data_IF_060095339200
#
_entry.id   IF_060095339200
#
_cell.length_a   1.000
_cell.length_b   1.000
_cell.length_c   1.000
_cell.angle_alpha   90.00
_cell.angle_beta   90.00
_cell.angle_gamma   90.00
#
_symmetry.space_group_name_H-M   'P 1'
#
loop_
_entity.id
_entity.type
_entity.pdbx_description
1 polymer ?
#
# COMPACT_ATOMS: atom_id res chain seq x y z
N UNK A 1 3.47 67.56 -41.31
CA UNK A 1 3.20 66.40 -41.45
C UNK A 1 3.21 65.85 -40.21
N UNK A 2 2.12 64.98 -39.56
CA UNK A 2 2.44 63.82 -38.78
C UNK A 2 2.80 62.65 -39.37
N UNK A 3 3.69 61.71 -38.94
CA UNK A 3 4.24 60.62 -38.79
C UNK A 3 3.12 59.59 -38.22
N UNK A 4 2.50 58.54 -38.59
CA UNK A 4 2.03 57.60 -38.08
C UNK A 4 2.27 56.09 -37.44
N UNK A 5 2.47 56.43 -36.36
CA UNK A 5 3.27 54.70 -36.02
C UNK A 5 1.91 53.63 -36.15
N UNK A 6 2.81 52.37 -36.38
CA UNK A 6 1.94 51.39 -36.81
C UNK A 6 2.02 50.35 -35.25
N UNK A 7 0.39 50.44 -35.04
CA UNK A 7 0.06 49.59 -33.79
C UNK A 7 0.45 47.99 -34.10
N UNK A 8 1.23 47.57 -33.06
CA UNK A 8 1.13 46.03 -32.83
C UNK A 8 -0.08 45.38 -33.13
N UNK A 9 -0.16 44.16 -34.24
CA UNK A 9 -1.22 43.37 -34.22
C UNK A 9 -1.63 42.35 -33.08
N UNK A 10 -2.37 42.56 -32.62
CA UNK A 10 -2.83 41.59 -31.54
C UNK A 10 -2.98 40.11 -32.04
N UNK A 11 -3.30 39.67 -32.86
CA UNK A 11 -3.66 37.94 -32.98
C UNK A 11 -2.73 36.82 -33.16
N UNK A 12 -1.54 37.47 -32.51
CA UNK A 12 -0.81 36.04 -32.12
C UNK A 12 -0.77 35.56 -30.63
N UNK A 13 -1.00 36.36 -29.75
CA UNK A 13 -1.05 35.56 -28.62
C UNK A 13 -2.31 34.89 -27.77
N UNK A 14 -3.26 34.62 -28.62
CA UNK A 14 -4.26 33.46 -28.23
C UNK A 14 -4.53 32.12 -28.55
N UNK A 15 -3.55 32.07 -29.69
CA UNK A 15 -3.36 30.25 -29.94
C UNK A 15 -2.58 29.61 -28.90
N UNK A 16 -1.18 30.66 -28.12
CA UNK A 16 -0.36 30.26 -27.54
C UNK A 16 -0.88 29.66 -26.26
N UNK A 17 -1.91 30.88 -25.37
CA UNK A 17 -2.40 30.37 -24.31
C UNK A 17 -3.52 29.18 -24.42
N UNK A 18 -4.21 28.70 -24.93
CA UNK A 18 -5.05 28.26 -25.20
C UNK A 18 -4.13 26.42 -25.50
N UNK A 19 -3.36 26.25 -26.25
CA UNK A 19 -2.09 25.54 -25.98
C UNK A 19 -1.52 25.15 -24.90
N UNK A 20 -1.21 25.93 -23.94
CA UNK A 20 -0.46 25.79 -22.28
C UNK A 20 -1.53 25.28 -21.54
N UNK A 21 -2.50 25.88 -21.57
CA UNK A 21 -3.67 25.38 -20.77
C UNK A 21 -4.22 24.09 -21.35
N UNK A 22 -4.13 23.12 -22.36
CA UNK A 22 -5.02 22.24 -22.75
C UNK A 22 -3.29 21.35 -21.59
N UNK A 23 -2.68 21.23 -21.95
CA UNK A 23 -1.00 20.34 -21.31
C UNK A 23 -0.80 20.42 -19.81
N UNK A 24 -1.52 21.09 -19.35
CA UNK A 24 -2.08 21.14 -17.97
C UNK A 24 -2.60 19.98 -17.52
N UNK A 25 -3.73 19.14 -18.36
CA UNK A 25 -4.68 18.60 -17.71
C UNK A 25 -4.06 17.00 -17.75
N UNK A 26 -3.45 17.29 -18.35
CA UNK A 26 -2.50 15.38 -18.69
C UNK A 26 -1.82 15.02 -17.49
N UNK A 27 -2.31 14.06 -16.55
CA UNK A 27 -1.75 13.67 -15.27
C UNK A 27 -2.06 13.55 -13.65
N UNK A 28 -3.16 13.94 -13.69
CA UNK A 28 -4.10 12.87 -12.27
C UNK A 28 -4.78 11.75 -12.71
N UNK A 29 -3.84 10.86 -12.72
CA UNK A 29 -4.37 9.38 -12.53
C UNK A 29 -5.31 9.30 -11.13
N UNK A 30 -6.95 9.65 -12.18
CA UNK A 30 -7.69 9.65 -10.18
C UNK A 30 -8.59 7.80 -9.99
N UNK A 31 -7.96 7.94 -8.62
CA UNK A 31 -7.97 7.04 -8.41
C UNK A 31 -9.80 6.97 -7.94
N UNK A 32 -10.08 6.02 -8.72
CA UNK A 32 -11.24 5.43 -8.53
C UNK A 32 -11.57 4.30 -7.29
N UNK A 33 -11.99 4.47 -6.16
CA UNK A 33 -12.32 3.11 -5.43
C UNK A 33 -12.90 1.89 -5.99
N UNK A 34 -12.50 1.12 -5.46
CA UNK A 34 -13.37 -0.31 -6.07
C UNK A 34 -15.17 -0.31 -5.66
N UNK A 35 -15.90 -0.74 -6.36
CA UNK A 35 -17.20 -0.86 -5.91
C UNK A 35 -17.14 -2.42 -5.23
N UNK A 36 -18.70 -2.57 -4.66
CA UNK A 36 -18.78 -3.47 -3.61
C UNK A 36 -18.96 -5.20 -4.50
N UNK A 37 -19.55 -4.78 -5.25
CA UNK A 37 -19.05 -6.16 -6.05
C UNK A 37 -17.73 -6.38 -7.10
N UNK A 38 -16.95 -5.58 -7.16
CA UNK A 38 -15.70 -5.86 -7.54
C UNK A 38 -14.96 -6.55 -6.26
N UNK A 39 -15.10 -6.19 -5.04
CA UNK A 39 -14.75 -6.81 -4.21
C UNK A 39 -14.83 -8.00 -3.51
N UNK A 40 -16.27 -8.05 -3.83
CA UNK A 40 -17.26 -9.40 -3.71
C UNK A 40 -16.67 -10.31 -4.51
N UNK A 41 -16.55 -10.13 -5.82
CA UNK A 41 -16.46 -10.80 -6.90
C UNK A 41 -14.28 -11.41 -6.47
N UNK A 42 -13.90 -10.52 -6.04
CA UNK A 42 -12.27 -10.52 -6.01
C UNK A 42 -12.12 -11.21 -4.59
N UNK A 43 -13.01 -11.70 -4.05
CA UNK A 43 -12.82 -11.87 -2.28
C UNK A 43 -12.16 -13.85 -2.17
N UNK A 44 -11.59 -13.38 -1.49
CA UNK A 44 -10.36 -14.69 -1.24
C UNK A 44 -10.50 -14.47 0.26
N UNK A 45 -11.04 -16.22 0.36
CA UNK A 45 -10.93 -16.62 1.77
C UNK A 45 -9.97 -17.85 2.19
N UNK A 46 -8.80 -17.46 3.21
CA UNK A 46 -7.78 -18.37 3.36
C UNK A 46 -8.10 -19.82 3.89
N UNK A 47 -7.42 -20.82 3.46
CA UNK A 47 -7.97 -21.88 4.65
C UNK A 47 -7.10 -22.10 5.56
N UNK A 48 -6.14 -20.83 5.94
CA UNK A 48 -5.27 -20.71 7.17
C UNK A 48 -6.01 -20.49 8.31
N UNK A 49 -5.12 -20.89 9.56
CA UNK A 49 -5.88 -20.22 10.26
C UNK A 49 -5.97 -18.24 10.63
N UNK A 50 -7.15 -17.86 11.66
CA UNK A 50 -6.88 -16.62 11.12
C UNK A 50 -5.97 -15.74 12.26
N UNK A 51 -4.91 -14.72 11.20
CA UNK A 51 -3.60 -13.94 11.79
C UNK A 51 -4.04 -12.88 10.94
N UNK A 52 -2.82 -12.18 12.17
CA UNK A 52 -2.29 -10.73 11.13
C UNK A 52 -1.37 -10.64 11.36
N UNK A 53 -0.39 -10.39 9.94
CA UNK A 53 1.04 -10.06 9.68
C UNK A 53 0.81 -8.79 9.71
N UNK A 54 2.02 -8.29 9.82
CA UNK A 54 3.21 -6.55 10.01
C UNK A 54 4.12 -7.41 8.58
N UNK A 55 4.03 -6.61 7.97
CA UNK A 55 4.61 -6.68 6.55
C UNK A 55 5.96 -5.37 6.57
N UNK A 56 6.94 -5.90 7.12
CA UNK A 56 8.10 -4.20 7.28
C UNK A 56 9.26 -4.22 6.30
N UNK A 57 9.00 -3.22 5.16
CA UNK A 57 9.68 -2.87 4.37
C UNK A 57 11.63 -2.57 5.05
N UNK A 58 12.09 -3.51 5.51
CA UNK A 58 13.61 -3.38 6.09
C UNK A 58 14.89 -2.74 5.41
N UNK A 59 15.92 -1.70 5.05
CA UNK A 59 16.59 -1.45 4.29
C UNK A 59 17.82 -2.02 5.17
N UNK A 60 18.35 -3.03 4.36
CA UNK A 60 19.76 -4.28 4.18
C UNK A 60 20.74 -2.74 5.11
N UNK A 61 20.81 -1.67 4.56
CA UNK A 61 21.86 -1.03 4.99
C UNK A 61 21.83 -0.45 6.66
N UNK A 62 20.64 0.39 6.70
CA UNK A 62 20.76 0.75 8.26
C UNK A 62 19.63 -0.28 9.06
N UNK A 63 19.19 -1.84 8.76
CA UNK A 63 18.73 -2.73 9.40
C UNK A 63 17.21 -2.04 9.94
N UNK A 64 16.73 -1.06 9.35
CA UNK A 64 15.09 -0.44 10.15
C UNK A 64 14.08 -0.35 8.83
N UNK A 65 13.08 -0.50 9.21
CA UNK A 65 11.85 -0.74 8.41
C UNK A 65 11.70 1.17 8.48
N UNK A 66 11.59 1.34 6.98
CA UNK A 66 11.11 2.45 6.36
C UNK A 66 9.27 2.19 5.77
N UNK A 67 8.73 1.34 5.60
CA UNK A 67 7.53 0.96 5.68
C UNK A 67 6.50 -0.31 6.25
N UNK A 68 5.26 -0.10 6.56
CA UNK A 68 4.52 -0.94 7.18
C UNK A 68 3.53 -1.00 6.46
N UNK A 69 2.90 -2.34 6.41
CA UNK A 69 1.58 -2.66 5.39
C UNK A 69 0.68 -3.87 6.87
N UNK A 70 -0.42 -4.21 6.54
CA UNK A 70 -1.02 -5.47 7.28
C UNK A 70 -1.31 -6.35 6.53
N UNK A 71 -1.06 -7.81 6.57
CA UNK A 71 -1.73 -8.83 6.16
C UNK A 71 -2.68 -8.93 6.62
N UNK A 72 -4.05 -9.06 6.82
CA UNK A 72 -5.13 -9.88 7.60
C UNK A 72 -5.83 -10.91 7.12
N UNK A 73 -5.99 -11.66 7.73
CA UNK A 73 -6.82 -13.16 7.16
C UNK A 73 -7.67 -12.97 8.93
N UNK A 74 -8.99 -12.49 8.06
CA UNK A 74 -10.06 -13.14 8.85
C UNK A 74 -11.00 -13.16 7.72
N UNK A 75 -12.33 -12.73 7.72
CA UNK A 75 -13.34 -13.38 6.82
C UNK A 75 -13.25 -13.48 5.26
N UNK A 76 -11.93 -12.95 5.05
CA UNK A 76 -11.55 -12.84 3.94
C UNK A 76 -9.71 -12.34 4.16
N UNK A 77 -9.45 -12.77 2.91
CA UNK A 77 -8.02 -11.90 3.10
C UNK A 77 -7.65 -11.04 2.56
N UNK A 78 -7.08 -9.56 3.34
CA UNK A 78 -7.25 -8.33 2.61
C UNK A 78 -5.54 -7.62 3.09
N UNK A 79 -5.04 -6.59 2.18
CA UNK A 79 -3.98 -6.12 2.16
C UNK A 79 -4.01 -4.62 2.92
N UNK A 80 -4.07 -4.13 4.30
CA UNK A 80 -3.84 -2.86 4.35
C UNK A 80 -2.19 -2.25 4.16
N UNK A 81 -2.31 -1.57 2.77
CA UNK A 81 -0.72 -1.12 2.91
C UNK A 81 -0.76 0.67 3.11
N UNK A 82 -0.96 1.29 3.77
CA UNK A 82 -1.79 2.98 4.10
C UNK A 82 -0.35 3.52 3.47
N UNK A 83 -0.91 4.10 2.80
CA UNK A 83 0.22 5.23 2.07
C UNK A 83 1.17 4.78 1.21
N UNK A 84 0.98 3.41 1.26
CA UNK A 84 1.82 3.04 0.12
C UNK A 84 1.20 2.86 -1.60
N UNK A 85 2.73 2.64 -2.02
CA UNK A 85 2.57 2.49 -3.49
C UNK A 85 2.40 1.26 -3.88
N UNK A 86 1.86 0.28 -3.20
CA UNK A 86 1.70 -0.87 -4.51
C UNK A 86 0.43 -0.96 -5.02
N UNK A 87 -0.02 -1.24 -6.58
CA UNK A 87 -1.33 -1.68 -7.18
C UNK A 87 -0.58 -2.62 -7.98
N UNK A 88 -2.15 -3.55 -8.04
CA UNK A 88 -1.94 -4.19 -9.15
C UNK A 88 -3.72 -4.25 -10.10
N UNK A 89 -3.50 -4.55 -11.17
CA UNK A 89 -4.44 -4.48 -12.00
C UNK A 89 -5.65 -5.16 -11.60
N UNK A 90 -5.41 -6.56 -11.17
CA UNK A 90 -6.42 -7.43 -10.54
C UNK A 90 -6.75 -7.63 -9.38
N UNK A 91 -6.38 -6.55 -8.82
CA UNK A 91 -6.79 -6.20 -7.24
C UNK A 91 -7.83 -5.58 -6.87
N UNK A 92 -8.73 -5.35 -6.82
CA UNK A 92 -10.10 -4.51 -6.11
C UNK A 92 -8.83 -3.66 -4.69
N UNK A 93 -9.07 -1.91 -4.95
CA UNK A 93 -8.63 -1.23 -3.58
C UNK A 93 -9.49 -0.26 -3.68
N UNK A 94 -9.70 -0.21 -2.35
CA UNK A 94 -10.36 0.70 -1.39
C UNK A 94 -9.96 1.40 -0.49
N UNK A 95 -9.88 2.77 -0.73
CA UNK A 95 -8.69 3.08 0.55
C UNK A 95 -7.46 2.91 -0.06
N UNK A 96 -6.77 2.37 1.49
CA UNK A 96 -5.71 1.56 1.51
C UNK A 96 -5.23 0.13 1.60
N UNK A 97 -6.93 -0.28 1.30
CA UNK A 97 -7.12 -2.00 1.73
C UNK A 97 -7.18 -2.57 -0.45
N UNK A 98 -6.40 -3.56 -0.32
CA UNK A 98 -6.55 -4.55 -0.92
C UNK A 98 -6.93 -5.33 -0.67
N UNK A 99 -8.06 -6.00 -1.97
CA UNK A 99 -9.11 -7.43 -1.49
C UNK A 99 -8.42 -8.68 -2.59
N UNK A 100 -8.76 -9.49 -2.56
CA UNK A 100 -7.89 -10.86 -3.18
C UNK A 100 -7.21 -11.15 -3.06
N UNK A 101 -6.53 -11.19 -1.74
CA UNK A 101 -5.23 -11.22 -1.81
C UNK A 101 -5.21 -12.85 -1.54
N UNK A 102 -4.59 -13.37 -2.80
CA UNK A 102 -4.47 -15.02 -2.86
C UNK A 102 -2.91 -14.89 -2.27
N UNK A 103 -2.38 -16.16 -2.40
CA UNK A 103 -0.84 -16.62 -1.82
C UNK A 103 0.18 -15.86 -3.55
N UNK A 104 -0.40 -15.91 -4.34
CA UNK A 104 0.25 -14.96 -5.44
C UNK A 104 0.47 -13.75 -5.06
N UNK A 105 -0.81 -13.05 -5.00
CA UNK A 105 -0.61 -11.79 -4.43
C UNK A 105 -0.08 -11.24 -3.59
N UNK A 106 -0.13 -11.79 -2.42
CA UNK A 106 0.92 -11.89 -1.62
C UNK A 106 2.40 -12.01 -1.65
N UNK A 107 3.04 -13.26 -3.07
CA UNK A 107 3.91 -13.03 -3.11
C UNK A 107 4.47 -11.81 -4.01
N UNK A 108 3.55 -11.16 -4.99
CA UNK A 108 3.85 -9.98 -5.44
C UNK A 108 4.02 -9.03 -4.74
N UNK A 109 3.33 -8.99 -3.45
CA UNK A 109 3.58 -7.84 -2.26
C UNK A 109 4.69 -7.54 -2.24
N UNK A 110 5.18 -8.68 -1.72
CA UNK A 110 6.08 -9.22 -1.00
C UNK A 110 7.63 -9.03 -2.32
N UNK A 111 7.39 -9.62 -3.46
CA UNK A 111 8.66 -9.12 -4.28
C UNK A 111 8.45 -7.69 -4.52
N UNK A 112 7.56 -6.98 -4.93
CA UNK A 112 7.33 -5.61 -5.17
C UNK A 112 7.98 -4.50 -4.18
N UNK A 113 8.25 -5.16 -2.79
CA UNK A 113 8.93 -4.32 -1.85
C UNK A 113 10.48 -5.38 -1.46
N UNK A 114 10.74 -6.24 -1.71
CA UNK A 114 11.90 -7.42 -1.09
C UNK A 114 12.45 -6.82 -2.43
N UNK A 115 13.79 -5.98 -2.73
CA UNK A 115 14.57 -5.48 -3.73
C UNK A 115 15.75 -5.01 -3.20
N UNK A 116 17.31 -5.11 -3.86
CA UNK A 116 18.08 -4.40 -4.11
C UNK A 116 18.71 -4.42 -2.79
N UNK A 117 17.82 -3.13 -2.09
CA UNK A 117 18.23 -2.86 -0.81
C UNK A 117 17.23 -2.54 0.27
N UNK A 118 16.18 -3.39 0.34
CA UNK A 118 15.41 -3.68 1.20
C UNK A 118 15.33 -5.47 1.15
N UNK A 119 14.51 -5.70 2.12
CA UNK A 119 14.04 -6.98 2.42
C UNK A 119 12.79 -6.96 3.00
N UNK A 120 11.44 -7.47 2.86
CA UNK A 120 10.92 -7.57 3.43
C UNK A 120 10.04 -8.80 5.06
N UNK A 121 10.31 -8.07 5.92
CA UNK A 121 10.09 -8.91 7.37
C UNK A 121 8.75 -8.92 7.85
N UNK A 122 7.95 -10.25 7.77
CA UNK A 122 6.98 -10.64 7.70
C UNK A 122 6.60 -11.08 9.83
N UNK A 123 5.73 -10.56 10.21
CA UNK A 123 5.62 -10.81 11.90
C UNK A 123 4.44 -11.09 11.84
N UNK A 124 4.46 -12.57 11.46
CA UNK A 124 2.80 -13.70 11.73
C UNK A 124 2.23 -13.72 13.18
N UNK A 125 1.07 -13.61 13.38
CA UNK A 125 0.39 -13.49 14.86
C UNK A 125 -0.85 -14.56 14.40
N UNK A 126 -1.00 -15.44 15.25
CA UNK A 126 -2.50 -15.86 14.86
C UNK A 126 -3.73 -15.29 16.21
N UNK A 127 -4.85 -14.54 15.53
CA UNK A 127 -6.02 -14.27 16.30
C UNK A 127 -7.24 -14.99 16.27
N UNK A 128 -8.07 -14.45 16.81
CA UNK A 128 -9.22 -14.94 16.77
C UNK A 128 -10.25 -14.57 15.90
N UNK A 129 -10.94 -15.07 15.04
CA UNK A 129 -11.61 -14.61 14.00
C UNK A 129 -12.74 -13.38 13.85
N UNK A 130 -13.10 -13.20 15.17
CA UNK A 130 -13.26 -11.72 15.41
C UNK A 130 -12.22 -11.13 15.40
N UNK A 131 -11.11 -11.08 15.78
CA UNK A 131 -10.05 -10.13 16.50
C UNK A 131 -9.86 -9.68 14.72
N UNK A 132 -9.41 -10.76 13.92
CA UNK A 132 -9.30 -10.46 12.22
C UNK A 132 -10.63 -8.93 11.66
N UNK A 133 -11.59 -10.17 12.30
CA UNK A 133 -12.43 -9.22 11.33
C UNK A 133 -12.77 -7.61 11.97
N UNK A 134 -12.59 -7.58 12.85
CA UNK A 134 -12.42 -5.89 13.22
C UNK A 134 -11.21 -5.47 12.89
N UNK A 135 -10.34 -5.96 12.65
CA UNK A 135 -8.96 -5.13 12.13
C UNK A 135 -9.02 -5.24 11.09
N UNK A 136 -9.71 -5.88 9.93
CA UNK A 136 -10.39 -5.37 8.83
C UNK A 136 -11.54 -4.08 8.90
N UNK A 137 -12.31 -4.31 9.22
CA UNK A 137 -13.37 -2.57 9.39
C UNK A 137 -12.43 -1.43 9.81
N UNK A 138 -11.68 -1.64 10.59
CA UNK A 138 -10.61 -0.67 11.24
C UNK A 138 -9.82 -0.27 10.31
N UNK A 139 -9.16 -1.08 9.57
CA UNK A 139 -8.41 -1.02 7.83
C UNK A 139 -9.74 0.18 7.17
N UNK A 140 -10.57 -0.75 6.64
CA UNK A 140 -11.59 0.31 6.09
C UNK A 140 -12.13 1.36 6.12
N UNK A 141 -11.97 1.89 7.79
CA UNK A 141 -12.79 3.06 8.64
C UNK A 141 -11.93 3.88 8.26
N UNK A 142 -10.33 3.32 8.33
CA UNK A 142 -9.27 4.53 7.76
C UNK A 142 -8.95 5.21 6.50
N UNK A 143 -9.55 4.80 5.80
CA UNK A 143 -9.88 5.14 4.05
C UNK A 143 -8.43 5.42 3.19
N UNK A 144 -7.66 6.16 2.87
CA UNK A 144 -6.82 6.26 1.80
C UNK A 144 -5.95 7.31 3.11
N UNK A 145 -4.08 7.00 3.33
CA UNK A 145 -4.09 7.88 4.52
C UNK A 145 -2.83 8.31 3.47
N UNK A 146 -2.80 9.68 3.98
CA UNK A 146 -0.88 11.04 3.48
C UNK A 146 0.02 9.99 3.76
N UNK A 147 1.17 9.99 2.48
CA UNK A 147 2.71 9.80 2.64
C UNK A 147 3.10 9.41 4.19
N UNK A 148 4.44 8.97 4.08
CA UNK A 148 4.81 9.23 5.39
C UNK A 148 3.90 8.71 6.69
N UNK A 149 2.41 8.03 6.69
CA UNK A 149 1.61 8.15 7.78
C UNK A 149 1.71 6.36 7.80
N UNK A 150 2.02 5.53 6.74
CA UNK A 150 1.50 4.09 7.23
C UNK A 150 1.81 3.57 8.77
N UNK A 151 2.89 3.81 9.64
CA UNK A 151 2.98 3.38 10.99
C UNK A 151 1.90 3.88 11.52
N UNK A 152 1.67 5.25 11.76
CA UNK A 152 0.61 5.80 12.60
C UNK A 152 -0.52 5.07 11.90
N UNK A 153 -0.97 4.99 10.67
CA UNK A 153 -2.00 4.18 10.21
C UNK A 153 -1.88 2.86 10.76
N UNK A 154 -1.34 1.93 10.75
CA UNK A 154 -1.08 0.50 10.60
C UNK A 154 -1.34 0.56 12.77
N UNK A 155 -0.99 1.81 13.61
CA UNK A 155 -1.67 1.61 14.90
C UNK A 155 -2.90 2.37 15.19
N UNK A 156 -3.70 2.96 14.27
CA UNK A 156 -4.87 3.01 14.22
C UNK A 156 -5.81 2.02 14.25
N UNK A 157 -5.41 1.12 13.30
CA UNK A 157 -6.12 -0.19 13.34
C UNK A 157 -5.81 -1.03 14.35
N UNK A 158 -4.66 -1.74 14.42
CA UNK A 158 -4.01 -2.29 15.36
C UNK A 158 -4.35 -1.95 17.30
N UNK A 159 -3.74 -1.05 17.86
CA UNK A 159 -4.29 -0.61 19.04
C UNK A 159 -5.73 -1.15 19.74
N UNK A 160 -7.05 -0.68 19.12
CA UNK A 160 -8.26 -1.23 19.53
C UNK A 160 -8.56 -2.49 19.84
N UNK A 161 -7.66 -3.26 19.53
CA UNK A 161 -7.86 -5.08 19.22
C UNK A 161 -6.87 -6.07 19.93
N UNK A 162 -7.01 -6.11 21.24
CA UNK A 162 -5.97 -7.10 22.22
C UNK A 162 -5.39 -8.06 21.17
N UNK A 163 -4.54 -8.77 20.66
CA UNK A 163 -3.17 -8.04 21.34
C UNK A 163 -2.37 -7.10 21.32
N UNK A 164 -2.95 -5.82 20.04
CA UNK A 164 -2.12 -5.19 20.29
C UNK A 164 -2.03 -3.62 20.64
N UNK A 165 -2.82 -3.40 21.92
CA UNK A 165 -3.23 -2.43 22.88
C UNK A 165 -2.10 -1.63 22.96
N UNK A 166 -0.71 -2.16 23.23
CA UNK A 166 0.32 -1.39 23.75
C UNK A 166 1.55 -0.83 22.15
N UNK A 167 1.17 -1.26 20.97
CA UNK A 167 1.69 -1.24 19.92
C UNK A 167 1.89 0.92 20.18
N UNK A 168 2.95 1.27 19.99
CA UNK A 168 3.30 2.57 19.96
C UNK A 168 2.64 4.00 18.67
N UNK A 169 1.94 4.70 19.31
CA UNK A 169 1.65 5.71 18.11
C UNK A 169 2.87 6.48 17.95
N UNK A 170 3.45 5.81 16.54
CA UNK A 170 4.80 6.79 16.01
C UNK A 170 4.71 6.71 14.47
N UNK A 171 5.64 8.11 14.24
CA UNK A 171 5.38 8.17 12.60
C UNK A 171 6.78 7.04 11.94
N UNK A 172 7.50 6.49 12.65
CA UNK A 172 8.49 5.35 12.59
C UNK A 172 8.15 4.05 12.49
N UNK A 173 7.89 3.34 10.87
CA UNK A 173 7.51 1.72 11.07
C UNK A 173 8.71 1.09 11.79
N UNK A 174 9.91 1.60 12.64
CA UNK A 174 10.93 0.49 12.78
C UNK A 174 10.43 0.54 14.45
N UNK A 175 9.84 1.74 14.64
CA UNK A 175 8.79 1.42 16.16
C UNK A 175 7.98 0.02 16.45
N UNK A 176 7.26 0.32 15.12
CA UNK A 176 5.69 -0.84 15.14
C UNK A 176 6.44 -2.21 14.90
N UNK A 177 7.89 -2.19 14.34
CA UNK A 177 8.19 -3.57 13.98
C UNK A 177 8.47 -4.10 14.97
N UNK A 178 9.30 -2.93 16.23
CA UNK A 178 9.98 -3.51 17.27
C UNK A 178 9.04 -4.15 18.44
N UNK A 179 8.03 -3.20 18.36
CA UNK A 179 6.71 -3.49 19.06
C UNK A 179 6.30 -4.76 19.27
N UNK A 180 5.88 -4.95 17.51
CA UNK A 180 5.08 -6.76 16.97
C UNK A 180 6.03 -7.33 17.12
N UNK A 181 7.65 -7.44 17.74
CA UNK A 181 8.29 -9.03 17.54
C UNK A 181 8.39 -8.83 19.25
N UNK A 182 7.72 -7.93 20.35
CA UNK A 182 7.77 -8.52 21.58
C UNK A 182 6.91 -9.15 22.28
N UNK A 183 5.34 -9.01 21.20
CA UNK A 183 4.18 -9.79 21.11
C UNK A 183 4.35 -11.36 21.21
N UNK A 184 3.93 -12.23 22.46
CA UNK A 184 3.87 -13.40 22.33
C UNK A 184 3.33 -14.21 21.60
N UNK A 185 3.87 -15.18 20.88
CA UNK A 185 3.47 -16.13 19.43
C UNK A 185 3.87 -15.21 18.01
N UNK A 186 4.52 -14.08 18.58
CA UNK A 186 4.96 -13.89 17.24
C UNK A 186 5.71 -14.68 16.18
N UNK A 187 5.68 -15.15 14.87
CA UNK A 187 6.67 -15.76 14.67
C UNK A 187 6.79 -14.93 13.17
N UNK A 188 8.38 -15.39 12.66
CA UNK A 188 9.15 -13.82 11.80
C UNK A 188 9.57 -14.92 10.58
N UNK A 189 9.39 -14.31 9.72
CA UNK A 189 9.97 -14.85 8.10
C UNK A 189 10.24 -14.13 7.01
N UNK A 190 11.24 -13.92 6.44
CA UNK A 190 11.88 -13.02 5.67
C UNK A 190 12.26 -13.04 4.25
N UNK A 191 11.65 -12.34 2.90
CA UNK A 191 11.88 -12.51 1.71
C UNK A 191 12.91 -11.39 1.28
N UNK A 192 13.98 -12.26 0.78
CA UNK A 192 15.34 -11.36 -0.19
C UNK A 192 14.74 -11.31 -1.44
N UNK A 193 14.88 -10.46 -2.22
CA UNK A 193 14.90 -10.30 -3.66
C UNK A 193 16.22 -9.24 -4.22
N UNK A 194 17.03 -10.08 -4.99
CA UNK A 194 17.88 -9.41 -5.52
C UNK A 194 17.48 -8.78 -7.15
N UNK A 195 16.47 -8.53 -6.93
CA UNK A 195 15.80 -7.48 -8.52
C UNK A 195 15.97 -6.31 -8.37
N UNK A 196 17.00 -5.96 -9.81
CA UNK A 196 16.85 -4.32 -9.95
C UNK A 196 15.89 -4.23 -10.37
N UNK A 197 15.26 -2.85 -9.62
CA UNK A 197 14.96 -2.05 -10.43
C UNK A 197 13.31 -1.94 -11.14
N UNK A 198 12.60 -2.81 -10.69
CA UNK A 198 11.33 -3.10 -11.31
C UNK A 198 10.31 -2.90 -10.18
N UNK A 199 9.64 -1.93 -10.09
CA UNK A 199 8.34 -1.95 -8.88
C UNK A 199 6.60 -2.59 -9.91
N UNK A 200 6.90 -3.59 -10.84
CA UNK A 200 5.73 -3.94 -11.41
C UNK A 200 5.83 -5.27 -11.46
N UNK A 201 6.38 -6.00 -10.93
CA UNK A 201 6.24 -7.68 -10.48
C UNK A 201 5.70 -8.56 -11.68
N UNK A 202 4.29 -7.94 -11.64
CA UNK A 202 3.65 -9.40 -12.41
C UNK A 202 3.31 -8.70 -14.27
N UNK A 203 4.25 -7.57 -14.52
CA UNK A 203 4.69 -8.00 -15.35
C UNK A 203 5.91 -8.83 -16.74
N UNK A 204 6.42 -9.25 -15.25
CA UNK A 204 7.43 -10.26 -15.49
C UNK A 204 6.79 -11.82 -15.18
N UNK A 205 7.49 -12.42 -16.61
CA UNK A 205 6.31 -13.63 -16.72
C UNK A 205 7.08 -15.07 -15.77
N UNK A 206 7.87 -14.87 -15.35
CA UNK A 206 8.78 -16.33 -14.92
C UNK A 206 7.59 -16.55 -12.94
N UNK A 207 6.99 -15.54 -12.67
CA UNK A 207 6.22 -15.64 -11.40
C UNK A 207 5.50 -16.99 -11.77
N UNK A 208 5.71 -18.40 -10.68
CA UNK A 208 4.73 -19.87 -10.96
C UNK A 208 3.23 -19.29 -10.98
N UNK A 209 2.49 -19.38 -12.59
CA UNK A 209 1.32 -19.55 -12.45
C UNK A 209 0.69 -20.92 -11.38
N UNK A 210 0.61 -20.63 -9.72
CA UNK A 210 -0.31 -21.95 -9.15
C UNK A 210 -1.79 -21.84 -8.87
#
# INVERSE_FOLDING_TARGET
MPSSIPEPSRAGLRPLLLAVAALGLAGCEIYTPASQAEIDRARYVSPDLPSVTLMSMVNEKSGKSEHAGLLINGSQLVLYDPAGTFTHPDLPRRGDVHYGMTPRYVDYYERYHARFDYFVEAQKIPVSRAAADQLIANAQAEGQRMKMTCSLAAADVLRPVPPFTDVRYSFFPEALRRDFETIPGVHDSYVYENDVGQNKVWEHTDVPQS
#
